data_IF_035079830581
#
_entry.id   IF_035079830581
#
_cell.length_a   1.000
_cell.length_b   1.000
_cell.length_c   1.000
_cell.angle_alpha   90.00
_cell.angle_beta   90.00
_cell.angle_gamma   90.00
#
_symmetry.space_group_name_H-M   'P 1'
#
loop_
_entity.id
_entity.type
_entity.pdbx_description
1 polymer ?
#
# COMPACT_ATOMS: atom_id res chain seq x y z
N UNK A 1 -6.97 25.08 -4.32
CA UNK A 1 -6.73 25.60 -5.73
C UNK A 1 -8.20 26.07 -6.14
N UNK A 2 -9.35 25.82 -5.21
CA UNK A 2 -11.11 26.25 -5.28
C UNK A 2 -11.39 27.89 -5.24
N UNK A 3 -10.39 28.61 -4.67
CA UNK A 3 -9.99 30.09 -4.52
C UNK A 3 -9.18 31.01 -5.27
N UNK A 4 -8.45 30.35 -6.24
CA UNK A 4 -7.81 30.98 -7.00
C UNK A 4 -8.04 31.17 -8.36
N UNK A 5 -8.16 32.36 -9.01
CA UNK A 5 -8.80 32.93 -9.95
C UNK A 5 -8.46 32.34 -11.20
N UNK A 6 -7.28 31.47 -11.17
CA UNK A 6 -6.24 30.78 -12.25
C UNK A 6 -7.20 29.75 -12.98
N UNK A 7 -7.66 28.54 -11.44
CA UNK A 7 -7.92 27.39 -11.66
C UNK A 7 -9.94 27.49 -11.60
N UNK A 8 -10.75 28.59 -11.98
CA UNK A 8 -11.68 28.86 -12.19
C UNK A 8 -12.81 28.34 -13.25
N UNK A 9 -11.95 28.18 -13.63
CA UNK A 9 -11.86 27.55 -15.35
C UNK A 9 -11.76 25.89 -15.75
N UNK A 10 -11.33 25.31 -14.26
CA UNK A 10 -11.06 23.97 -14.52
C UNK A 10 -11.93 23.19 -14.04
N UNK A 11 -12.19 22.19 -15.09
CA UNK A 11 -13.27 21.24 -14.80
C UNK A 11 -12.85 20.62 -13.48
N UNK A 12 -13.83 19.15 -12.78
CA UNK A 12 -13.45 18.56 -12.15
C UNK A 12 -12.62 17.43 -12.05
N UNK A 13 -12.32 16.93 -13.26
CA UNK A 13 -11.09 16.00 -13.81
C UNK A 13 -10.15 16.88 -14.12
N UNK A 14 -9.96 18.12 -14.54
CA UNK A 14 -8.70 18.62 -14.35
C UNK A 14 -8.18 19.06 -13.59
N UNK A 15 -8.78 19.16 -11.84
CA UNK A 15 -8.41 19.54 -10.29
C UNK A 15 -8.26 18.44 -9.58
N UNK A 16 -8.75 17.31 -10.01
CA UNK A 16 -8.32 16.07 -9.82
C UNK A 16 -6.90 15.21 -10.60
N UNK A 17 -6.64 15.67 -11.91
CA UNK A 17 -5.29 15.24 -12.07
C UNK A 17 -4.15 16.02 -11.81
N UNK A 18 -4.92 17.20 -11.34
CA UNK A 18 -4.01 18.55 -10.69
C UNK A 18 -3.39 17.40 -9.29
N UNK A 19 -4.42 17.62 -8.78
CA UNK A 19 -4.28 17.09 -7.26
C UNK A 19 -3.32 15.54 -7.68
N UNK A 20 -3.40 14.79 -8.28
CA UNK A 20 -2.58 13.37 -8.50
C UNK A 20 -1.14 13.72 -8.71
N UNK A 21 -0.92 14.75 -9.57
CA UNK A 21 0.40 15.10 -10.07
C UNK A 21 1.08 16.07 -9.18
N UNK A 22 0.71 17.10 -8.21
CA UNK A 22 1.10 17.28 -6.91
C UNK A 22 1.40 16.40 -6.00
N UNK A 23 0.43 15.79 -5.66
CA UNK A 23 0.94 14.57 -4.53
C UNK A 23 1.92 13.65 -5.20
N UNK A 24 2.21 13.19 -6.54
CA UNK A 24 3.61 12.34 -6.94
C UNK A 24 4.63 13.46 -7.15
N UNK A 25 4.33 14.74 -7.14
CA UNK A 25 5.32 15.28 -7.58
C UNK A 25 6.35 15.75 -5.65
N UNK A 26 5.43 15.61 -5.09
CA UNK A 26 5.66 16.36 -3.63
C UNK A 26 6.34 15.10 -3.22
N UNK A 27 5.51 13.75 -2.94
CA UNK A 27 6.07 12.17 -2.73
C UNK A 27 7.28 11.80 -3.19
N UNK A 28 7.86 12.02 -4.56
CA UNK A 28 9.00 11.55 -5.27
C UNK A 28 9.92 12.50 -4.79
N UNK A 29 9.79 13.62 -3.88
CA UNK A 29 11.00 14.26 -3.00
C UNK A 29 10.67 13.93 -1.42
N UNK A 30 10.01 13.32 -1.38
CA UNK A 30 9.91 13.21 0.59
C UNK A 30 9.91 12.23 0.92
N UNK A 31 9.32 11.09 0.11
CA UNK A 31 9.36 9.52 0.10
C UNK A 31 10.08 8.78 1.15
N UNK A 32 11.06 8.92 1.35
CA UNK A 32 12.69 8.42 2.11
C UNK A 32 11.68 8.77 3.63
N UNK A 33 11.88 10.67 3.55
CA UNK A 33 11.74 10.81 5.18
C UNK A 33 10.17 10.99 5.73
N UNK A 34 9.39 11.17 4.55
CA UNK A 34 7.74 10.52 5.25
C UNK A 34 7.55 9.52 5.50
N UNK A 35 8.10 8.37 4.67
CA UNK A 35 7.92 7.23 5.27
C UNK A 35 8.42 6.34 5.97
N UNK A 36 10.18 6.49 6.36
CA UNK A 36 10.51 6.32 7.48
C UNK A 36 11.07 7.38 8.68
N UNK A 37 10.23 8.07 9.51
CA UNK A 37 10.22 9.16 10.41
C UNK A 37 10.87 8.84 11.32
N UNK A 38 11.27 7.72 11.87
CA UNK A 38 11.60 7.32 12.90
C UNK A 38 13.31 6.37 12.52
N UNK A 39 13.50 6.52 10.74
CA UNK A 39 14.68 5.67 10.60
C UNK A 39 14.79 4.38 10.76
N UNK A 40 15.87 4.05 11.27
CA UNK A 40 16.24 2.50 11.74
C UNK A 40 15.21 2.07 12.75
N UNK A 41 14.44 2.29 13.98
CA UNK A 41 12.99 2.52 14.06
C UNK A 41 11.95 1.77 13.28
N UNK A 42 12.00 1.92 12.16
CA UNK A 42 10.77 1.55 11.13
C UNK A 42 11.57 0.69 10.23
N UNK A 43 12.90 0.61 9.66
CA UNK A 43 13.40 -0.67 9.38
C UNK A 43 13.42 -1.45 9.88
N UNK A 44 13.56 -1.90 11.27
CA UNK A 44 13.57 -2.56 12.01
C UNK A 44 12.35 -3.45 12.63
N UNK A 45 11.37 -2.72 12.58
CA UNK A 45 10.11 -2.87 12.77
C UNK A 45 9.70 -3.92 11.26
N UNK A 46 9.82 -3.14 9.98
CA UNK A 46 9.81 -3.83 8.78
C UNK A 46 10.29 -5.64 8.93
N UNK A 47 11.66 -5.33 9.11
CA UNK A 47 12.54 -6.31 9.59
C UNK A 47 11.82 -7.63 10.25
N UNK A 48 11.51 -7.28 11.18
CA UNK A 48 10.88 -8.11 12.02
C UNK A 48 9.64 -8.67 11.85
N UNK A 49 8.97 -7.50 11.58
CA UNK A 49 7.62 -7.75 10.80
C UNK A 49 7.87 -9.00 9.78
N UNK A 50 8.49 -9.00 8.75
CA UNK A 50 8.74 -9.62 7.71
C UNK A 50 9.01 -10.99 7.90
N UNK A 51 10.20 -10.87 8.93
CA UNK A 51 10.67 -12.44 9.99
C UNK A 51 9.84 -13.54 10.54
N UNK A 52 8.95 -12.15 10.69
CA UNK A 52 8.00 -12.84 11.57
C UNK A 52 6.42 -13.72 10.89
N UNK A 53 6.36 -12.89 9.68
CA UNK A 53 5.58 -13.61 9.03
C UNK A 53 6.07 -15.16 8.01
N UNK A 54 7.24 -14.86 7.46
CA UNK A 54 8.05 -15.77 6.58
C UNK A 54 8.25 -17.07 8.35
N UNK A 55 8.09 -16.75 9.02
CA UNK A 55 8.02 -18.36 9.70
C UNK A 55 6.74 -18.54 9.79
N UNK A 56 6.07 -17.84 10.17
CA UNK A 56 3.96 -18.35 10.22
C UNK A 56 3.72 -18.73 8.91
N UNK A 57 4.34 -18.35 7.58
CA UNK A 57 3.68 -18.77 6.33
C UNK A 57 4.45 -20.22 6.10
N UNK A 58 5.39 -20.94 6.90
CA UNK A 58 5.58 -22.31 7.03
C UNK A 58 4.80 -22.91 7.41
N UNK A 59 3.94 -22.84 8.51
CA UNK A 59 3.15 -23.67 9.28
C UNK A 59 1.48 -23.41 9.09
N UNK A 60 1.63 -21.97 8.79
CA UNK A 60 -0.05 -22.02 8.76
C UNK A 60 -0.69 -22.46 7.22
N UNK A 61 -1.88 -22.98 7.99
CA UNK A 61 -2.65 -23.64 6.31
C UNK A 61 -4.10 -23.15 6.26
N UNK A 62 -4.49 -23.13 5.57
CA UNK A 62 -6.17 -22.77 5.19
C UNK A 62 -7.07 -23.46 5.95
N UNK A 63 -6.82 -24.25 6.52
CA UNK A 63 -7.61 -24.87 7.67
C UNK A 63 -6.91 -24.78 9.63
N UNK A 64 -6.20 -24.05 9.39
CA UNK A 64 -5.78 -23.45 10.75
C UNK A 64 -7.04 -22.91 11.67
N UNK A 65 -7.48 -23.38 12.69
CA UNK A 65 -8.37 -22.76 13.32
C UNK A 65 -8.88 -21.18 13.18
N UNK A 66 -7.80 -20.82 13.74
CA UNK A 66 -7.60 -19.18 14.18
C UNK A 66 -8.06 -18.58 12.96
N UNK A 67 -7.66 -19.05 11.74
CA UNK A 67 -7.84 -18.30 10.28
C UNK A 67 -9.22 -18.26 9.88
N UNK A 68 -10.32 -18.64 11.05
CA UNK A 68 -11.91 -18.90 10.86
C UNK A 68 -12.09 -18.68 9.62
N UNK A 69 -11.24 -19.03 8.15
CA UNK A 69 -12.00 -19.18 6.70
C UNK A 69 -12.94 -20.67 6.49
N UNK A 70 -13.97 -20.38 6.03
CA UNK A 70 -14.79 -21.25 5.78
C UNK A 70 -14.30 -22.28 4.45
N UNK A 71 -14.25 -23.56 4.45
CA UNK A 71 -14.27 -24.22 3.77
C UNK A 71 -14.36 -24.19 2.24
N UNK A 72 -15.63 -23.47 2.29
CA UNK A 72 -16.30 -23.29 0.89
C UNK A 72 -15.05 -22.32 -0.20
N UNK A 73 -14.56 -21.58 0.61
CA UNK A 73 -13.31 -20.74 0.35
C UNK A 73 -12.32 -21.26 -0.26
N UNK A 74 -11.86 -22.23 0.39
CA UNK A 74 -10.50 -23.01 0.08
C UNK A 74 -10.24 -23.79 -1.27
N UNK A 75 -10.89 -23.64 -2.33
CA UNK A 75 -10.82 -24.09 -3.00
C UNK A 75 -9.82 -23.42 -3.95
N UNK A 76 -10.26 -21.67 -3.97
CA UNK A 76 -9.05 -20.40 -4.49
C UNK A 76 -8.13 -20.52 -3.63
N UNK A 77 -7.40 -20.96 -2.30
CA UNK A 77 -6.68 -21.08 -1.87
C UNK A 77 -5.52 -20.92 -2.50
N UNK A 78 -3.76 -20.47 -2.70
CA UNK A 78 -3.49 -19.70 -1.98
C UNK A 78 -3.75 -18.24 -2.55
N UNK A 79 -4.97 -18.21 -3.35
CA UNK A 79 -5.23 -16.61 -3.83
C UNK A 79 -3.98 -16.15 -4.41
N UNK A 80 -3.38 -16.19 -5.45
CA UNK A 80 -1.75 -15.85 -5.58
C UNK A 80 -2.21 -14.91 -6.54
N UNK A 81 -3.31 -14.52 -6.96
CA UNK A 81 -2.84 -13.05 -7.73
C UNK A 81 -3.47 -12.49 -6.41
N UNK A 82 -3.86 -12.18 -5.42
CA UNK A 82 -4.13 -11.17 -4.51
C UNK A 82 -2.70 -11.15 -4.06
N UNK A 83 -2.05 -12.07 -3.37
CA UNK A 83 -0.53 -12.12 -3.68
C UNK A 83 0.27 -11.22 -4.37
N UNK A 84 0.22 -11.52 -5.27
CA UNK A 84 1.27 -10.94 -6.26
C UNK A 84 0.87 -9.33 -6.31
N UNK A 85 -0.62 -8.83 -6.27
CA UNK A 85 -1.14 -7.29 -6.17
C UNK A 85 -0.30 -6.76 -5.30
N UNK A 86 -0.50 -7.47 -3.74
CA UNK A 86 0.11 -7.19 -2.69
C UNK A 86 1.45 -6.62 -2.69
N UNK A 87 2.34 -7.33 -3.14
CA UNK A 87 3.72 -7.42 -3.35
C UNK A 87 4.53 -6.12 -4.15
N UNK A 88 3.21 -6.06 -5.14
CA UNK A 88 3.73 -4.49 -5.74
C UNK A 88 3.75 -3.44 -5.07
N UNK A 89 3.00 -3.20 -3.65
CA UNK A 89 2.27 -2.05 -3.27
C UNK A 89 3.86 -1.36 -2.58
N UNK A 90 5.46 -2.20 -2.71
CA UNK A 90 6.67 -1.50 -2.22
C UNK A 90 7.41 -0.79 -3.65
N UNK A 91 6.93 -0.75 -5.26
CA UNK A 91 6.78 0.10 -6.08
C UNK A 91 6.51 0.84 -6.25
N UNK A 92 5.69 1.34 -5.43
CA UNK A 92 4.88 2.80 -5.52
C UNK A 92 5.00 3.76 -4.54
N UNK A 93 5.44 5.19 -4.88
CA UNK A 93 5.77 5.82 -3.81
C UNK A 93 4.44 6.92 -3.34
N UNK A 94 3.46 6.72 -4.00
CA UNK A 94 2.03 7.88 -3.63
C UNK A 94 1.49 6.78 -2.83
N UNK A 95 1.20 7.88 -1.79
CA UNK A 95 -0.42 7.10 -1.16
C UNK A 95 -1.49 6.21 -2.00
N UNK A 96 -1.72 7.01 -2.83
CA UNK A 96 -2.71 6.66 -3.65
C UNK A 96 -2.62 5.94 -4.47
N UNK A 97 -1.24 5.44 -5.20
CA UNK A 97 -0.93 4.17 -5.87
C UNK A 97 -0.66 2.84 -5.43
N UNK A 98 -0.64 2.92 -3.46
CA UNK A 98 -0.61 1.71 -2.76
C UNK A 98 -2.41 1.25 -2.19
N UNK A 99 -3.20 2.25 -2.67
CA UNK A 99 -4.40 1.80 -2.19
C UNK A 99 -5.35 1.33 -3.10
#
# INVERSE_FOLDING_TARGET
MDNNPIWQSASANQLDLARVVVERTVMARVYHNALYLNEDGDVYRDQLFHGHINKLAKVVTPNHRDLRISKVYHYECSWSWAQTELAVISAYKTPRDKL
#
